data_IF_557358739493
#
_entry.id   IF_557358739493
#
_cell.length_a   1.000
_cell.length_b   1.000
_cell.length_c   1.000
_cell.angle_alpha   90.00
_cell.angle_beta   90.00
_cell.angle_gamma   90.00
#
_symmetry.space_group_name_H-M   'P 1'
#
loop_
_entity.id
_entity.type
_entity.pdbx_description
1 polymer ?
#
# COMPACT_ATOMS: atom_id res chain seq x y z
N UNK A 1 19.98 14.93 0.48
CA UNK A 1 18.73 14.36 0.98
C UNK A 1 17.84 15.63 0.63
N UNK A 2 16.78 15.63 -0.04
CA UNK A 2 16.04 17.13 0.29
C UNK A 2 14.76 16.97 1.24
N UNK A 3 15.03 17.68 2.14
CA UNK A 3 14.60 17.52 3.35
C UNK A 3 12.82 18.10 3.32
N UNK A 4 13.26 18.62 2.77
CA UNK A 4 11.72 19.33 2.80
C UNK A 4 10.25 18.18 2.07
N UNK A 5 11.09 17.28 0.93
CA UNK A 5 10.55 16.26 0.20
C UNK A 5 10.31 14.97 1.21
N UNK A 6 11.40 14.98 2.04
CA UNK A 6 11.32 13.82 2.90
C UNK A 6 10.09 14.33 3.77
N UNK A 7 9.98 15.22 4.56
CA UNK A 7 8.44 15.72 5.35
C UNK A 7 7.55 15.40 4.50
N UNK A 8 7.61 15.85 3.36
CA UNK A 8 6.49 15.96 2.38
C UNK A 8 5.78 13.97 2.32
N UNK A 9 6.87 13.39 1.83
CA UNK A 9 7.05 12.05 2.22
C UNK A 9 6.18 11.51 2.83
N UNK A 10 6.84 11.65 4.55
CA UNK A 10 6.01 10.97 6.21
C UNK A 10 4.60 11.59 6.08
N UNK A 11 4.24 12.58 5.61
CA UNK A 11 3.09 13.07 5.68
C UNK A 11 1.76 12.39 4.87
N UNK A 12 2.32 12.22 3.62
CA UNK A 12 1.78 11.46 2.61
C UNK A 12 1.26 9.98 3.00
N UNK A 13 2.56 9.37 3.35
CA UNK A 13 2.98 7.82 4.07
C UNK A 13 2.01 7.61 5.46
N UNK A 14 1.87 8.93 6.13
CA UNK A 14 0.60 8.62 6.84
C UNK A 14 -0.62 8.88 6.78
N UNK A 15 -0.67 9.24 5.57
CA UNK A 15 -1.69 9.80 5.07
C UNK A 15 -2.46 8.37 4.66
N UNK A 16 -1.99 7.56 4.12
CA UNK A 16 -2.00 6.68 3.08
C UNK A 16 -2.25 5.46 3.98
N UNK A 17 -0.80 5.08 4.73
CA UNK A 17 -0.84 3.74 5.31
C UNK A 17 -1.28 4.17 6.98
N UNK A 18 -1.57 5.40 7.68
CA UNK A 18 -2.03 5.21 9.08
C UNK A 18 -0.82 5.48 9.70
N UNK A 19 -0.69 6.48 10.65
CA UNK A 19 0.07 6.93 11.58
C UNK A 19 0.51 5.60 12.14
N UNK A 20 0.28 4.59 12.89
CA UNK A 20 0.55 2.90 13.92
C UNK A 20 1.42 2.18 12.40
N UNK A 21 0.78 2.20 11.38
CA UNK A 21 2.14 1.51 10.18
C UNK A 21 3.22 2.30 10.19
N UNK A 22 2.81 3.94 9.85
CA UNK A 22 4.61 4.17 9.76
C UNK A 22 5.39 4.42 10.99
N UNK A 23 4.51 4.62 12.58
CA UNK A 23 5.58 4.66 13.46
C UNK A 23 6.15 3.18 14.03
N UNK A 24 5.45 2.22 13.58
CA UNK A 24 6.47 0.66 13.33
C UNK A 24 7.29 0.82 12.74
N UNK A 25 7.12 1.84 11.28
CA UNK A 25 8.08 1.49 10.08
C UNK A 25 9.02 2.59 10.68
N UNK A 26 9.10 3.32 11.30
CA UNK A 26 9.65 4.27 11.57
C UNK A 26 10.92 3.68 13.33
N UNK A 27 10.16 3.14 13.77
CA UNK A 27 11.11 2.54 15.21
C UNK A 27 12.07 1.56 14.60
N UNK A 28 11.84 0.72 13.26
CA UNK A 28 12.45 -0.27 13.26
C UNK A 28 13.36 -0.35 12.41
N UNK A 29 13.58 1.13 12.03
CA UNK A 29 14.53 1.54 11.03
C UNK A 29 15.99 2.03 12.08
N UNK A 30 17.37 1.05 11.69
CA UNK A 30 18.53 1.25 12.52
C UNK A 30 19.00 1.68 11.19
N UNK A 31 20.76 1.65 11.59
CA UNK A 31 21.87 1.78 10.63
C UNK A 31 21.78 1.35 9.32
N UNK A 32 21.73 0.29 9.66
CA UNK A 32 21.41 -0.68 8.17
C UNK A 32 21.06 -0.01 7.05
N UNK A 33 19.56 -0.52 7.52
CA UNK A 33 17.93 -0.19 6.92
C UNK A 33 18.15 1.27 6.73
N UNK A 34 18.63 2.16 7.10
CA UNK A 34 18.10 3.57 6.95
C UNK A 34 18.88 4.39 5.69
N UNK A 35 19.67 4.25 4.78
CA UNK A 35 19.33 4.53 3.83
C UNK A 35 18.39 4.04 2.56
N UNK A 36 17.92 2.98 2.91
CA UNK A 36 16.85 2.81 1.63
C UNK A 36 15.54 3.20 2.36
N UNK A 37 15.38 2.95 3.54
CA UNK A 37 14.48 4.01 4.41
C UNK A 37 14.17 5.31 3.77
N UNK A 38 14.91 5.99 3.75
CA UNK A 38 15.25 7.37 3.38
C UNK A 38 14.78 7.40 2.16
N UNK A 39 15.07 6.55 0.98
CA UNK A 39 14.89 6.77 -0.28
C UNK A 39 13.47 6.39 -0.35
N UNK A 40 13.01 5.29 0.19
CA UNK A 40 11.35 5.39 0.36
C UNK A 40 10.80 6.26 0.27
N UNK A 41 11.06 6.98 1.37
CA UNK A 41 10.00 8.03 2.30
C UNK A 41 10.24 8.83 1.24
N UNK A 42 11.43 9.53 0.97
CA UNK A 42 11.74 10.86 0.03
C UNK A 42 11.22 10.90 -1.34
N UNK A 43 11.66 9.79 -2.06
CA UNK A 43 11.59 9.34 -3.50
C UNK A 43 9.98 8.91 -3.97
N UNK A 44 9.62 7.85 -2.75
CA UNK A 44 8.53 7.21 -3.32
C UNK A 44 7.37 8.14 -2.67
N UNK A 45 7.25 8.23 -1.46
CA UNK A 45 5.92 8.85 -0.82
C UNK A 45 6.20 10.29 -1.29
N UNK A 46 7.61 10.78 -1.23
CA UNK A 46 7.58 12.58 -0.97
C UNK A 46 7.49 12.65 -2.48
N UNK A 47 8.04 11.69 -3.61
CA UNK A 47 8.31 11.97 -5.01
C UNK A 47 7.60 11.98 -5.82
N UNK A 48 7.12 10.49 -5.71
CA UNK A 48 6.01 9.86 -6.49
C UNK A 48 4.15 9.97 -5.64
N UNK A 49 3.97 9.24 -4.35
CA UNK A 49 2.40 9.52 -4.02
C UNK A 49 2.07 11.13 -4.24
N UNK A 50 3.18 11.90 -3.28
CA UNK A 50 2.49 13.24 -3.30
C UNK A 50 1.81 14.17 -4.58
N UNK A 51 2.84 13.34 -5.90
CA UNK A 51 2.04 14.09 -6.64
C UNK A 51 0.44 13.80 -7.27
N UNK A 52 0.03 15.20 -7.80
CA UNK A 52 -0.92 15.48 -8.25
C UNK A 52 -1.94 14.67 -9.40
N UNK A 53 -0.61 14.25 -10.55
CA UNK A 53 -0.66 14.02 -11.49
C UNK A 53 -2.01 12.40 -12.01
N UNK A 54 -2.18 11.83 -10.69
CA UNK A 54 -2.97 10.59 -10.55
C UNK A 54 -2.90 10.56 -9.07
N UNK A 55 -4.41 10.32 -8.87
CA UNK A 55 -5.09 10.37 -7.38
C UNK A 55 -4.69 8.98 -6.64
N UNK A 56 -4.94 9.30 -5.28
CA UNK A 56 -4.28 8.13 -4.54
C UNK A 56 -5.14 6.97 -4.81
N UNK A 57 -6.11 6.59 -4.65
CA UNK A 57 -7.29 5.69 -5.51
C UNK A 57 -6.77 4.64 -6.14
N UNK A 58 -6.24 5.83 -7.22
CA UNK A 58 -5.55 4.97 -8.49
C UNK A 58 -4.65 4.34 -8.16
N UNK A 59 -3.59 5.31 -7.95
CA UNK A 59 -2.85 4.84 -7.07
C UNK A 59 -2.53 3.30 -6.24
N UNK A 60 -3.76 3.14 -5.37
CA UNK A 60 -3.62 1.96 -4.66
C UNK A 60 -4.00 0.99 -5.34
N UNK A 61 -4.95 1.29 -6.42
CA UNK A 61 -5.53 -0.16 -7.05
C UNK A 61 -4.44 -0.82 -8.41
N UNK A 62 -3.19 0.78 -8.71
CA UNK A 62 -2.04 -0.12 -9.48
C UNK A 62 -1.28 -0.35 -8.86
N UNK A 63 -0.86 -0.04 -7.49
CA UNK A 63 0.15 -0.84 -6.77
C UNK A 63 -0.54 -2.44 -6.33
N UNK A 64 -1.75 -2.43 -5.89
CA UNK A 64 -2.54 -4.03 -5.84
C UNK A 64 -2.22 -5.06 -7.07
N UNK A 65 -2.07 -4.48 -8.61
CA UNK A 65 -1.79 -5.19 -9.36
C UNK A 65 -0.14 -5.55 -9.91
N UNK A 66 0.21 -4.44 -9.86
CA UNK A 66 1.78 -4.47 -9.60
C UNK A 66 2.69 -5.50 -8.33
N UNK A 67 2.00 -5.64 -7.30
CA UNK A 67 2.51 -6.25 -6.55
C UNK A 67 1.73 -7.69 -6.34
N UNK A 68 0.51 -7.61 -6.81
CA UNK A 68 0.52 -9.03 -7.30
C UNK A 68 1.12 -9.63 -8.27
N UNK A 69 1.69 -9.10 -9.10
CA UNK A 69 2.35 -9.82 -10.59
C UNK A 69 3.52 -9.80 -10.13
N UNK A 70 4.52 -9.05 -8.80
CA UNK A 70 5.51 -8.93 -8.67
C UNK A 70 5.96 -10.47 -7.49
N UNK A 71 4.53 -11.11 -6.65
CA UNK A 71 4.33 -11.77 -6.19
C UNK A 71 5.22 -11.18 -4.30
N UNK A 72 5.15 -9.80 -3.98
CA UNK A 72 5.62 -9.19 -2.79
C UNK A 72 4.35 -9.22 -2.18
N UNK A 73 3.70 -10.31 -1.17
CA UNK A 73 3.03 -10.66 -0.61
C UNK A 73 2.74 -9.50 0.93
N UNK A 74 3.99 -9.51 1.39
CA UNK A 74 4.32 -8.28 2.25
C UNK A 74 3.35 -6.97 2.00
N UNK A 75 4.30 -6.50 1.13
CA UNK A 75 3.81 -5.00 0.54
C UNK A 75 2.68 -5.30 0.02
N UNK A 76 2.08 -6.10 -0.47
CA UNK A 76 0.61 -6.40 -0.89
C UNK A 76 -0.48 -5.81 0.06
N UNK A 77 -0.35 -6.82 1.50
CA UNK A 77 -0.65 -6.65 2.33
C UNK A 77 -1.12 -5.04 3.11
N UNK A 78 0.18 -4.21 2.99
CA UNK A 78 -0.03 -3.12 3.16
C UNK A 78 -0.20 -2.09 2.34
N UNK A 79 -0.66 -2.26 0.99
CA UNK A 79 -1.11 -1.38 -0.02
C UNK A 79 -2.55 -1.60 0.07
N UNK A 80 -3.18 -3.05 0.42
CA UNK A 80 -4.57 -3.57 0.47
C UNK A 80 -4.92 -2.15 1.93
N UNK A 81 -4.85 -2.20 2.83
CA UNK A 81 -5.00 -1.45 3.92
C UNK A 81 -5.00 -0.31 3.30
N UNK A 82 -3.96 0.26 2.96
CA UNK A 82 -3.61 2.16 2.05
C UNK A 82 -5.37 1.94 0.86
N UNK A 83 -4.98 0.94 0.29
CA UNK A 83 -6.05 1.22 -0.69
C UNK A 83 -7.93 1.26 -0.04
N UNK A 84 -7.55 0.91 0.92
CA UNK A 84 -9.00 1.50 1.73
C UNK A 84 -9.05 2.51 2.76
N UNK A 85 -7.76 3.05 2.91
CA UNK A 85 -7.65 4.29 3.13
C UNK A 85 -7.80 5.45 2.49
N UNK A 86 -7.56 5.12 1.34
CA UNK A 86 -7.68 5.99 0.09
C UNK A 86 -8.91 6.07 -0.70
N UNK A 87 -10.06 5.15 -0.35
CA UNK A 87 -11.27 5.29 -0.63
C UNK A 87 -11.74 4.43 -1.33
N UNK A 88 -10.80 3.61 -1.52
CA UNK A 88 -11.27 2.13 -2.90
C UNK A 88 -12.52 1.45 -1.97
N UNK A 89 -13.39 0.92 -2.62
CA UNK A 89 -14.45 0.47 -2.46
C UNK A 89 -14.02 -1.15 -2.65
N UNK A 90 -14.59 -1.86 -1.75
CA UNK A 90 -14.37 -3.28 -1.57
C UNK A 90 -15.03 -4.03 -3.06
N UNK A 91 -15.97 -3.77 -3.93
CA UNK A 91 -16.10 -3.96 -5.23
C UNK A 91 -15.07 -3.33 -6.54
N UNK A 92 -14.00 -2.50 -5.92
CA UNK A 92 -12.95 -2.00 -7.15
C UNK A 92 -11.70 -2.61 -6.30
N UNK A 93 -11.41 -2.63 -5.58
CA UNK A 93 -10.40 -4.01 -5.18
C UNK A 93 -10.57 -5.38 -5.32
N UNK A 94 -11.57 -6.01 -5.60
CA UNK A 94 -11.84 -6.87 -5.91
C UNK A 94 -11.70 -7.24 -7.28
N UNK A 95 -12.64 -5.97 -8.03
CA UNK A 95 -12.36 -5.94 -9.65
C UNK A 95 -10.75 -5.63 -10.29
N UNK A 96 -10.02 -4.99 -9.34
CA UNK A 96 -8.31 -5.37 -9.60
C UNK A 96 -8.06 -6.54 -9.41
N UNK A 97 -8.02 -7.01 -8.67
CA UNK A 97 -7.72 -8.56 -8.44
C UNK A 97 -8.29 -9.32 -9.67
N UNK A 98 -9.56 -8.99 -9.93
CA UNK A 98 -10.02 -9.88 -10.91
C UNK A 98 -9.01 -9.74 -12.48
N UNK A 99 -8.87 -8.36 -12.53
CA UNK A 99 -7.67 -7.95 -13.26
C UNK A 99 -6.63 -8.82 -13.71
N UNK A 100 -6.12 -8.92 -12.74
CA UNK A 100 -4.46 -9.78 -12.01
C UNK A 100 -5.00 -10.87 -12.92
N UNK A 101 -5.91 -11.64 -12.49
CA UNK A 101 -6.45 -12.71 -12.76
C UNK A 101 -6.34 -13.05 -14.57
N UNK A 102 -6.43 -12.26 -15.47
CA UNK A 102 -6.38 -12.36 -16.54
C UNK A 102 -4.89 -12.22 -17.11
N UNK A 103 -3.91 -11.30 -16.47
CA UNK A 103 -2.82 -10.48 -16.58
C UNK A 103 -1.73 -11.57 -16.31
N UNK A 104 -1.45 -11.86 -14.88
CA UNK A 104 -0.78 -12.20 -13.84
C UNK A 104 -1.11 -13.62 -13.97
N UNK A 105 -2.36 -14.62 -14.07
CA UNK A 105 -2.70 -15.87 -14.03
C UNK A 105 -3.49 -16.41 -13.00
N UNK A 106 -4.56 -17.06 -12.68
CA UNK A 106 -5.23 -17.69 -11.71
C UNK A 106 -4.53 -17.66 -10.13
N UNK A 107 -3.05 -18.61 -10.15
CA UNK A 107 -2.45 -18.80 -9.36
C UNK A 107 -2.30 -17.46 -8.54
N UNK A 108 -1.40 -16.19 -9.14
CA UNK A 108 -1.44 -14.74 -8.45
C UNK A 108 -2.49 -14.37 -7.97
N UNK A 109 -4.26 -14.69 -8.79
CA UNK A 109 -5.16 -13.92 -7.79
C UNK A 109 -5.37 -14.74 -7.01
N UNK A 110 -5.53 -15.87 -6.76
CA UNK A 110 -6.06 -16.46 -5.86
C UNK A 110 -4.69 -15.95 -4.36
N UNK A 111 -3.96 -15.82 -4.61
CA UNK A 111 -2.84 -15.83 -3.15
C UNK A 111 -3.45 -14.29 -3.16
N UNK A 112 -3.93 -13.42 -3.80
CA UNK A 112 -3.89 -11.77 -3.80
C UNK A 112 -5.37 -11.85 -2.96
N UNK A 113 -6.48 -12.44 -3.40
CA UNK A 113 -7.67 -12.51 -2.88
C UNK A 113 -7.83 -13.11 -1.46
N UNK A 114 -6.72 -14.33 -1.02
CA UNK A 114 -6.57 -14.82 0.22
C UNK A 114 -6.64 -14.09 1.00
N UNK A 115 -5.55 -12.70 0.98
CA UNK A 115 -5.23 -11.53 1.67
C UNK A 115 -6.09 -10.15 1.80
N UNK A 116 -6.92 -10.26 0.32
CA UNK A 116 -7.84 -9.43 0.62
C UNK A 116 -9.58 -9.88 1.51
N UNK A 117 -9.38 -10.89 1.30
CA UNK A 117 -10.58 -11.92 2.17
C UNK A 117 -10.04 -11.98 3.13
N UNK A 118 -8.94 -11.83 3.89
CA UNK A 118 -8.27 -11.72 5.49
C UNK A 118 -8.50 -10.14 5.75
N UNK A 119 -8.47 -9.48 5.23
CA UNK A 119 -8.32 -7.85 5.64
C UNK A 119 -9.78 -7.22 5.71
N UNK A 120 -10.65 -8.11 4.83
CA UNK A 120 -12.01 -7.48 5.16
C UNK A 120 -12.96 -8.49 5.74
N UNK A 121 -12.84 -9.31 6.21
CA UNK A 121 -12.73 -10.59 7.92
C UNK A 121 -12.53 -9.65 8.61
N UNK A 122 -10.61 -9.09 9.08
CA UNK A 122 -10.58 -8.31 10.08
C UNK A 122 -10.93 -6.95 10.52
N UNK A 123 -11.61 -5.98 9.13
CA UNK A 123 -12.25 -5.33 9.03
C UNK A 123 -13.79 -5.33 9.64
N UNK A 124 -14.25 -6.16 9.20
CA UNK A 124 -15.93 -6.79 9.91
C UNK A 124 -15.76 -7.34 11.65
N UNK A 125 -14.63 -7.65 11.97
CA UNK A 125 -14.66 -7.78 13.22
C UNK A 125 -14.38 -6.91 14.15
N UNK A 126 -13.58 -5.85 13.62
CA UNK A 126 -13.49 -4.62 14.44
C UNK A 126 -14.59 -3.63 14.34
N UNK A 127 -15.76 -4.02 13.79
CA UNK A 127 -16.72 -3.11 13.21
C UNK A 127 -18.12 -3.52 14.38
N UNK A 128 -17.30 -5.34 14.80
CA UNK A 128 -18.84 -5.72 15.47
C UNK A 128 -18.40 -5.53 16.61
N UNK A 129 -17.10 -5.11 17.44
CA UNK A 129 -16.38 -5.24 18.32
C UNK A 129 -16.76 -3.95 19.35
#
# INVERSE_FOLDING_TARGET
MDHDQYEQGIKTRREVLGDAHVDRSLAAVDELTKPLQDLVVEYGWGGIWARDGLDRRSRSLINIGMLTALNRPHELQVHLKGAVNNGCTRVEIVEAVLQTAVYCGMPAALDTMRHVKALFDELDSDQSA
#
